data_IF_042647165462
#
_entry.id   IF_042647165462
#
_cell.length_a   1.000
_cell.length_b   1.000
_cell.length_c   1.000
_cell.angle_alpha   90.00
_cell.angle_beta   90.00
_cell.angle_gamma   90.00
#
_symmetry.space_group_name_H-M   'P 1'
#
loop_
_entity.id
_entity.type
_entity.pdbx_description
1 polymer ?
#
# COMPACT_ATOMS: atom_id res chain seq x y z
N UNK A 1 25.75 15.76 -22.64
CA UNK A 1 24.52 15.95 -22.43
C UNK A 1 24.02 14.12 -22.99
N UNK A 2 23.99 13.12 -21.92
CA UNK A 2 23.39 11.73 -21.94
C UNK A 2 21.84 11.79 -21.58
N UNK A 3 20.56 12.40 -22.46
CA UNK A 3 19.97 11.86 -21.51
C UNK A 3 19.42 10.09 -21.87
N UNK A 4 20.17 9.84 -20.53
CA UNK A 4 20.34 7.95 -20.62
C UNK A 4 18.76 7.49 -20.27
N UNK A 5 17.93 6.56 -21.17
CA UNK A 5 16.97 5.86 -20.61
C UNK A 5 16.35 6.29 -19.12
N UNK A 6 14.78 5.39 -19.25
CA UNK A 6 14.20 5.52 -18.20
C UNK A 6 14.89 5.72 -16.99
N UNK A 7 14.60 6.68 -16.29
CA UNK A 7 15.03 6.72 -14.76
C UNK A 7 14.77 5.53 -14.23
N UNK A 8 15.63 4.86 -13.97
CA UNK A 8 15.52 3.71 -13.36
C UNK A 8 15.75 3.82 -11.83
N UNK A 9 13.75 3.69 -11.40
CA UNK A 9 13.35 3.91 -10.22
C UNK A 9 14.44 2.92 -9.41
N UNK A 10 14.52 3.41 -8.24
CA UNK A 10 15.46 2.48 -6.81
C UNK A 10 14.53 1.85 -6.43
N UNK A 11 15.05 0.82 -6.25
CA UNK A 11 14.82 -0.78 -5.40
C UNK A 11 14.70 -0.93 -4.52
N UNK A 12 13.78 -1.38 -3.30
CA UNK A 12 14.03 -1.50 -2.24
C UNK A 12 13.54 -3.15 -1.61
N UNK A 13 14.54 -3.89 -1.03
CA UNK A 13 14.01 -4.95 -0.49
C UNK A 13 13.17 -4.69 0.51
N UNK A 14 11.51 -4.62 1.05
CA UNK A 14 11.07 -4.43 2.06
C UNK A 14 9.43 -5.28 1.93
N UNK A 15 9.62 -5.64 3.43
CA UNK A 15 7.68 -6.00 3.44
C UNK A 15 7.52 -5.16 4.05
N UNK A 16 5.81 -5.21 3.20
CA UNK A 16 4.80 -4.62 3.43
C UNK A 16 3.98 -4.75 4.11
N UNK A 17 4.03 -5.55 4.83
CA UNK A 17 3.52 -5.54 5.81
C UNK A 17 4.08 -5.19 7.40
N UNK A 18 5.17 -4.04 7.51
CA UNK A 18 5.92 -3.35 8.40
C UNK A 18 5.76 -2.02 7.86
N UNK A 19 6.29 -1.09 8.58
CA UNK A 19 6.12 0.40 8.65
C UNK A 19 7.01 0.76 7.35
N UNK A 20 6.48 1.48 6.51
CA UNK A 20 7.38 1.91 5.04
C UNK A 20 8.78 3.25 5.75
N UNK A 21 10.36 2.86 5.20
CA UNK A 21 10.92 3.25 5.58
C UNK A 21 11.42 4.39 5.27
N UNK A 22 10.37 5.58 4.82
CA UNK A 22 10.57 6.63 4.23
C UNK A 22 10.43 7.57 4.96
N UNK A 23 10.40 8.72 5.23
CA UNK A 23 10.23 10.03 6.00
C UNK A 23 8.84 10.82 5.28
N UNK A 24 8.22 11.36 6.29
CA UNK A 24 7.22 12.23 6.09
C UNK A 24 6.95 12.80 5.07
N UNK A 25 5.86 12.70 3.97
CA UNK A 25 6.01 13.62 3.05
C UNK A 25 6.45 13.52 1.52
N UNK A 26 7.16 11.85 2.02
CA UNK A 26 8.26 11.98 0.63
C UNK A 26 7.65 11.85 -0.78
N UNK A 27 5.97 11.35 -1.16
CA UNK A 27 5.45 11.34 -2.11
C UNK A 27 4.69 11.94 -2.48
N UNK A 28 4.12 11.83 -4.11
CA UNK A 28 3.10 13.06 -3.80
C UNK A 28 2.28 11.78 -4.51
N UNK A 29 2.30 10.48 -5.00
CA UNK A 29 1.45 9.55 -5.31
C UNK A 29 2.11 8.25 -5.02
N UNK A 30 1.59 7.41 -4.56
CA UNK A 30 1.44 5.73 -4.73
C UNK A 30 0.66 5.22 -5.48
N UNK A 31 1.11 4.23 -6.11
CA UNK A 31 0.44 3.18 -6.96
C UNK A 31 1.01 1.24 -6.29
N UNK A 32 0.34 0.32 -6.53
CA UNK A 32 0.35 -1.06 -6.29
C UNK A 32 -0.32 -1.74 -7.65
N UNK A 33 0.11 -2.95 -7.84
CA UNK A 33 -0.43 -2.86 -9.03
C UNK A 33 -0.02 -5.04 -8.61
N UNK A 34 -0.94 -5.64 -8.13
CA UNK A 34 -1.27 -6.92 -7.64
C UNK A 34 0.04 -7.40 -6.81
N UNK A 35 0.23 -6.84 -6.05
CA UNK A 35 0.44 -7.03 -4.67
C UNK A 35 0.28 -6.85 -2.73
N UNK A 36 -0.54 -5.91 -2.98
CA UNK A 36 -1.51 -5.77 -1.74
C UNK A 36 -1.94 -6.91 -0.99
N UNK A 37 -3.13 -7.59 -2.39
CA UNK A 37 -3.72 -8.44 -1.78
C UNK A 37 -3.00 -9.74 -0.79
N UNK A 38 -2.15 -9.87 -0.72
CA UNK A 38 -1.04 -10.91 0.20
C UNK A 38 -1.33 -10.31 1.45
N UNK A 39 -1.46 -9.09 1.66
CA UNK A 39 -1.79 -8.60 3.19
C UNK A 39 -3.33 -8.89 3.47
N UNK A 40 -4.05 -9.37 2.85
CA UNK A 40 -5.37 -9.65 3.29
C UNK A 40 -5.37 -11.10 3.76
N UNK A 41 -4.37 -12.20 3.63
CA UNK A 41 -4.71 -13.31 3.96
C UNK A 41 -4.04 -13.24 5.63
N UNK A 42 -4.01 -14.10 6.30
CA UNK A 42 -3.37 -14.44 7.81
C UNK A 42 -2.44 -14.91 7.59
N UNK A 43 -1.07 -14.59 8.85
CA UNK A 43 0.03 -15.19 8.44
C UNK A 43 0.15 -15.73 9.81
N UNK A 44 1.13 -16.80 9.82
CA UNK A 44 1.42 -17.61 11.05
C UNK A 44 1.47 -16.73 12.43
N UNK A 45 2.06 -15.70 12.24
CA UNK A 45 2.60 -14.25 13.42
C UNK A 45 2.01 -12.98 13.69
N UNK A 46 1.20 -12.99 12.12
CA UNK A 46 0.62 -11.58 12.64
C UNK A 46 -0.97 -11.53 11.81
N UNK A 47 -2.34 -10.63 12.24
CA UNK A 47 -2.96 -11.26 11.64
C UNK A 47 -3.04 -9.60 10.19
N UNK A 48 -3.87 -10.26 9.08
CA UNK A 48 -4.03 -9.11 8.04
C UNK A 48 -4.68 -8.03 8.82
N UNK A 49 -5.52 -7.89 9.56
CA UNK A 49 -5.42 -6.22 10.75
C UNK A 49 -4.46 -5.71 10.73
N UNK A 50 -3.53 -6.39 11.22
CA UNK A 50 -2.48 -5.37 12.04
C UNK A 50 -1.34 -5.29 10.55
N UNK A 51 -1.40 -6.12 9.62
CA UNK A 51 -0.27 -5.87 8.17
C UNK A 51 -0.97 -5.11 7.32
N UNK A 52 -2.18 -5.25 7.30
CA UNK A 52 -2.61 -3.74 6.67
C UNK A 52 -2.87 -2.53 7.37
N UNK A 53 -3.46 -2.61 8.59
CA UNK A 53 -2.54 -1.23 9.53
C UNK A 53 -1.31 -0.43 9.45
N UNK A 54 -0.35 -1.48 9.64
CA UNK A 54 1.05 -0.90 9.14
C UNK A 54 1.52 -0.56 8.02
N UNK A 55 0.85 -1.37 7.05
CA UNK A 55 0.82 -0.77 5.29
C UNK A 55 0.34 0.78 5.50
N UNK A 56 -1.21 0.91 5.80
CA UNK A 56 -1.85 1.68 5.14
C UNK A 56 -1.45 3.26 6.24
N UNK A 57 -0.81 2.96 7.25
CA UNK A 57 -0.87 4.24 8.35
C UNK A 57 0.44 5.06 8.68
N UNK A 58 1.64 4.04 8.16
CA UNK A 58 2.80 4.73 7.23
C UNK A 58 2.60 5.11 5.92
N UNK A 59 2.08 4.43 4.79
CA UNK A 59 2.00 4.62 3.47
C UNK A 59 1.20 6.53 3.43
N UNK A 60 0.27 7.27 4.81
CA UNK A 60 -0.27 7.70 4.89
C UNK A 60 0.51 8.87 5.45
N UNK A 61 1.26 8.67 5.93
CA UNK A 61 2.06 9.55 6.13
C UNK A 61 3.40 9.99 5.65
N UNK A 62 3.78 9.18 4.53
CA UNK A 62 5.05 9.02 3.76
C UNK A 62 4.44 9.71 2.77
N UNK A 63 2.55 9.75 2.33
CA UNK A 63 2.39 10.89 1.51
C UNK A 63 2.14 12.45 1.57
N UNK A 64 2.36 13.21 0.98
CA UNK A 64 2.62 14.57 1.15
C UNK A 64 1.44 15.22 1.25
N UNK A 65 0.70 16.01 2.07
CA UNK A 65 -0.73 17.11 1.84
C UNK A 65 -1.45 17.15 0.82
N UNK A 66 -0.95 17.35 -0.50
CA UNK A 66 -1.18 17.52 -1.55
C UNK A 66 -1.73 16.10 -2.29
N UNK A 67 -0.68 14.97 -1.68
CA UNK A 67 -1.20 13.85 -2.48
C UNK A 67 -2.28 13.14 -2.78
N UNK A 68 -2.55 12.59 -4.34
CA UNK A 68 -3.77 12.20 -5.09
C UNK A 68 -3.97 11.34 -4.20
N UNK A 69 -5.37 10.39 -4.43
CA UNK A 69 -5.83 9.47 -3.80
C UNK A 69 -4.69 8.36 -4.40
N UNK A 70 -4.71 6.95 -3.30
CA UNK A 70 -3.43 6.03 -3.81
C UNK A 70 -4.07 4.89 -4.56
N UNK A 71 -3.87 4.22 -5.30
CA UNK A 71 -4.73 3.24 -6.23
C UNK A 71 -3.59 2.19 -5.89
N UNK A 72 -4.53 1.65 -5.36
CA UNK A 72 -4.62 -0.05 -5.09
C UNK A 72 -4.82 -1.37 -5.35
N UNK A 73 -4.45 -1.60 -6.45
CA UNK A 73 -5.26 -2.88 -7.38
C UNK A 73 -4.69 -4.31 -7.09
N UNK A 74 -5.86 -4.87 -6.21
CA UNK A 74 -5.60 -6.08 -6.07
C UNK A 74 -6.52 -7.17 -6.91
N UNK A 75 -6.10 -7.51 -7.74
CA UNK A 75 -6.48 -8.74 -8.52
C UNK A 75 -6.48 -10.16 -8.94
N UNK A 76 -5.69 -10.75 -7.37
CA UNK A 76 -5.67 -12.17 -7.29
C UNK A 76 -5.65 -12.91 -6.08
N UNK A 77 -6.98 -12.00 -5.03
CA UNK A 77 -6.76 -12.83 -3.57
C UNK A 77 -7.70 -14.09 -3.81
N UNK A 78 -7.24 -14.77 -3.11
CA UNK A 78 -8.01 -15.90 -2.93
C UNK A 78 -9.07 -15.74 -1.31
N UNK A 79 -8.60 -14.65 -0.91
CA UNK A 79 -9.23 -14.48 0.22
C UNK A 79 -10.62 -13.58 0.10
N UNK A 80 -11.79 -14.24 -0.10
CA UNK A 80 -13.28 -13.64 0.18
C UNK A 80 -13.79 -12.46 1.06
N UNK A 81 -12.79 -12.34 1.93
CA UNK A 81 -13.20 -11.29 2.80
C UNK A 81 -12.14 -9.62 2.61
N UNK A 82 -11.46 -9.98 1.73
CA UNK A 82 -10.16 -9.21 1.41
C UNK A 82 -10.86 -7.91 0.79
N UNK A 83 -12.21 -7.81 0.33
CA UNK A 83 -12.50 -5.86 0.09
C UNK A 83 -12.66 -5.59 1.30
N UNK A 84 -13.53 -6.34 2.18
CA UNK A 84 -13.78 -5.81 3.76
C UNK A 84 -12.56 -5.30 4.53
N UNK A 85 -11.48 -6.72 4.45
CA UNK A 85 -11.06 -5.98 5.54
C UNK A 85 -9.69 -4.81 4.73
N UNK A 86 -9.46 -4.40 3.84
CA UNK A 86 -9.09 -3.34 3.39
C UNK A 86 -10.22 -2.00 3.22
N UNK A 87 -11.13 -2.72 3.03
CA UNK A 87 -12.07 -0.77 3.90
C UNK A 87 -12.16 -0.86 4.83
N UNK A 88 -12.18 -1.97 6.06
CA UNK A 88 -12.01 -1.26 7.77
C UNK A 88 -11.03 -0.76 7.97
N UNK A 89 -9.87 -1.56 7.14
CA UNK A 89 -8.46 -0.94 7.62
C UNK A 89 -8.38 0.40 6.90
N UNK A 90 -8.72 0.77 5.78
CA UNK A 90 -8.53 2.28 4.86
C UNK A 90 -9.37 3.26 6.46
N UNK A 91 -10.44 2.74 6.43
CA UNK A 91 -11.41 3.96 7.48
C UNK A 91 -10.75 3.72 8.65
N UNK A 92 -10.00 2.93 9.25
CA UNK A 92 -9.44 3.20 10.69
C UNK A 92 -8.58 3.79 10.36
N UNK A 93 -7.52 4.20 9.29
CA UNK A 93 -6.37 4.81 8.98
C UNK A 93 -6.57 5.75 8.72
N UNK A 94 -7.66 6.14 8.17
CA UNK A 94 -8.00 7.63 8.11
C UNK A 94 -7.69 8.02 6.26
N UNK A 95 -8.33 6.91 5.76
CA UNK A 95 -8.08 6.77 4.50
C UNK A 95 -8.97 6.04 3.23
N UNK A 96 -9.21 6.97 2.10
CA UNK A 96 -10.26 6.70 1.41
C UNK A 96 -9.76 5.82 -0.06
N UNK A 97 -9.68 4.54 0.17
CA UNK A 97 -9.39 3.50 -1.06
C UNK A 97 -9.91 3.62 -2.12
N UNK A 98 -8.97 4.21 -3.28
CA UNK A 98 -9.24 5.12 -4.14
C UNK A 98 -10.05 3.97 -5.61
N UNK A 99 -8.94 2.88 -5.41
CA UNK A 99 -9.53 1.81 -6.39
C UNK A 99 -9.68 0.57 -6.14
N UNK A 100 -10.36 -0.21 -6.06
CA UNK A 100 -10.30 -1.85 -5.91
C UNK A 100 -10.73 -2.57 -6.43
N UNK A 101 -9.58 -3.13 -7.92
CA UNK A 101 -9.88 -3.51 -9.04
C UNK A 101 -9.25 -5.41 -8.36
N UNK A 102 -10.68 -6.46 -8.87
CA UNK A 102 -10.44 -7.53 -8.37
C UNK A 102 -10.81 -8.45 -9.29
#
# INVERSE_FOLDING_TARGET
>A
TSLGGPLAGERLRCDLAQPLPFRTGAFDVAYSIAAVHYLAQDATRRAAAERLDALLRSLRRCLSRSARPCTLQAFFTREPTAVQRFTEASERCGWALCDLVI
#
